data_IF_704410071262
#
_entry.id   IF_704410071262
#
_cell.length_a   1.000
_cell.length_b   1.000
_cell.length_c   1.000
_cell.angle_alpha   90.00
_cell.angle_beta   90.00
_cell.angle_gamma   90.00
#
_symmetry.space_group_name_H-M   'P 1'
#
loop_
_entity.id
_entity.type
_entity.pdbx_description
1 polymer ?
#
# COMPACT_ATOMS: atom_id res chain seq x y z
N UNK A 1 -9.62 12.69 -10.76
CA UNK A 1 -9.21 11.72 -10.97
C UNK A 1 -10.72 10.92 -10.92
N UNK A 2 -11.01 9.90 -11.86
CA UNK A 2 -12.27 8.97 -11.75
C UNK A 2 -12.73 8.61 -10.62
N UNK A 3 -14.19 8.83 -10.08
CA UNK A 3 -14.80 8.17 -9.26
C UNK A 3 -15.17 7.06 -9.79
N UNK A 4 -14.19 5.95 -9.64
CA UNK A 4 -14.36 4.63 -9.76
C UNK A 4 -14.99 4.16 -8.54
N UNK A 5 -16.43 3.88 -8.45
CA UNK A 5 -16.65 3.38 -7.45
C UNK A 5 -16.83 1.31 -7.80
N UNK A 6 -16.15 0.39 -7.53
CA UNK A 6 -16.46 -0.38 -7.38
C UNK A 6 -16.69 -1.47 -6.31
N UNK A 7 -17.58 -2.52 -6.75
CA UNK A 7 -18.23 -3.52 -5.50
C UNK A 7 -16.91 -4.86 -5.36
N UNK A 8 -16.78 -5.07 -4.27
CA UNK A 8 -16.17 -6.41 -4.18
C UNK A 8 -16.94 -7.10 -3.23
N UNK A 9 -16.76 -8.76 -3.43
CA UNK A 9 -17.70 -9.56 -2.61
C UNK A 9 -16.61 -10.59 -2.10
N UNK A 10 -16.97 -10.77 -0.92
CA UNK A 10 -16.05 -12.14 0.39
C UNK A 10 -16.77 -12.96 0.43
N UNK A 11 -16.01 -13.98 0.51
CA UNK A 11 -16.78 -14.98 0.82
C UNK A 11 -16.93 -14.81 2.66
N UNK A 12 -18.13 -15.90 2.84
CA UNK A 12 -18.92 -15.76 4.06
C UNK A 12 -17.92 -15.56 5.70
N UNK A 13 -16.63 -16.74 5.54
CA UNK A 13 -15.84 -16.51 6.40
C UNK A 13 -15.05 -14.97 6.72
N UNK A 14 -14.73 -13.94 5.68
CA UNK A 14 -14.14 -13.24 5.89
C UNK A 14 -15.13 -11.97 6.14
N UNK A 15 -16.56 -12.52 5.57
CA UNK A 15 -17.25 -11.18 5.62
C UNK A 15 -17.78 -11.59 7.28
N UNK A 16 -18.33 -12.62 7.87
CA UNK A 16 -18.18 -12.59 9.47
C UNK A 16 -17.36 -12.01 9.85
N UNK A 17 -16.09 -12.12 9.68
CA UNK A 17 -14.77 -11.80 10.56
C UNK A 17 -14.72 -10.10 11.04
N UNK A 18 -15.13 -9.21 9.32
CA UNK A 18 -14.89 -8.34 9.28
C UNK A 18 -16.30 -7.25 9.92
N UNK A 19 -17.49 -8.13 9.66
CA UNK A 19 -18.56 -7.82 10.73
C UNK A 19 -18.39 -7.31 12.15
N UNK A 20 -17.59 -8.74 12.49
CA UNK A 20 -17.37 -9.21 14.25
C UNK A 20 -16.20 -8.09 14.38
N UNK A 21 -15.09 -7.89 13.82
CA UNK A 21 -14.21 -6.75 14.13
C UNK A 21 -14.88 -5.31 14.27
N UNK A 22 -15.42 -4.89 13.07
CA UNK A 22 -16.32 -3.17 12.81
C UNK A 22 -16.95 -3.29 14.40
N UNK A 23 -18.18 -4.43 14.79
CA UNK A 23 -19.05 -4.42 16.43
C UNK A 23 -17.64 -3.86 17.29
N UNK A 24 -16.87 -5.05 17.22
CA UNK A 24 -15.45 -4.71 18.19
C UNK A 24 -14.55 -2.91 18.31
N UNK A 25 -14.76 -2.85 16.85
CA UNK A 25 -13.89 -1.56 16.92
C UNK A 25 -15.22 0.08 16.87
N UNK A 26 -16.04 -0.20 17.00
CA UNK A 26 -17.14 0.51 17.08
C UNK A 26 -17.31 1.28 16.08
N UNK A 27 -17.42 0.07 14.30
CA UNK A 27 -17.08 1.22 13.24
C UNK A 27 -18.16 0.53 12.44
N UNK A 28 -18.16 1.55 11.46
CA UNK A 28 -19.26 0.92 10.21
C UNK A 28 -18.09 -0.41 9.36
N UNK A 29 -18.86 -1.28 9.00
CA UNK A 29 -18.16 -2.39 7.98
C UNK A 29 -17.32 -1.62 6.95
N UNK A 30 -18.18 -0.56 6.24
CA UNK A 30 -17.02 -0.32 5.04
C UNK A 30 -16.52 1.02 5.57
N UNK A 31 -16.28 1.79 6.69
CA UNK A 31 -15.24 2.62 7.28
C UNK A 31 -14.62 1.64 7.45
N UNK A 32 -14.18 0.27 8.18
CA UNK A 32 -13.26 0.01 8.75
C UNK A 32 -12.86 -1.06 7.28
N UNK A 33 -13.59 -1.58 6.11
CA UNK A 33 -13.11 -1.98 5.21
C UNK A 33 -12.13 -0.94 4.64
N UNK A 34 -12.55 0.29 4.01
CA UNK A 34 -11.74 1.07 3.25
C UNK A 34 -10.57 1.67 4.04
N UNK A 35 -10.40 1.49 5.50
CA UNK A 35 -9.20 1.48 6.53
C UNK A 35 -8.22 0.40 6.23
N UNK A 36 -8.75 -0.39 6.20
CA UNK A 36 -7.96 -1.41 6.60
C UNK A 36 -7.57 -1.97 4.40
N UNK A 37 -7.84 -1.75 3.92
CA UNK A 37 -7.92 -1.65 2.22
C UNK A 37 -6.78 -0.57 2.24
N UNK A 38 -6.81 0.50 2.19
CA UNK A 38 -5.67 1.53 2.65
C UNK A 38 -4.48 1.07 3.29
N UNK A 39 -4.24 0.72 4.35
CA UNK A 39 -3.30 0.13 4.86
C UNK A 39 -2.38 -1.18 4.26
N UNK A 40 -3.21 -1.81 3.57
CA UNK A 40 -2.81 -2.96 2.80
C UNK A 40 -2.21 -2.67 1.76
N UNK A 41 -2.52 -1.49 0.46
CA UNK A 41 -2.76 -0.26 -0.17
C UNK A 41 -0.96 -0.34 -0.15
N UNK A 42 -0.71 1.30 1.01
CA UNK A 42 0.78 1.28 1.90
C UNK A 42 1.75 0.26 2.11
N UNK A 43 1.09 -1.04 2.57
CA UNK A 43 2.06 -1.88 2.83
C UNK A 43 2.34 -2.43 1.84
N UNK A 44 1.79 -2.83 0.44
CA UNK A 44 2.53 -3.34 -0.66
C UNK A 44 3.12 -2.25 -1.50
N UNK A 45 2.84 -1.42 -1.26
CA UNK A 45 4.11 -0.26 -2.49
C UNK A 45 5.41 -0.57 -1.36
N UNK A 46 5.46 -0.59 0.21
CA UNK A 46 6.48 -0.59 0.83
C UNK A 46 7.29 -1.84 0.26
N UNK A 47 6.24 -2.95 0.19
CA UNK A 47 7.05 -3.88 -0.17
C UNK A 47 8.04 -4.12 -1.35
N UNK A 48 7.32 -3.71 -2.68
CA UNK A 48 7.48 -3.31 -4.14
C UNK A 48 8.79 -2.54 -3.60
N UNK A 49 9.04 -1.10 -2.45
CA UNK A 49 10.61 -0.34 -2.75
C UNK A 49 11.31 -1.13 -1.96
N UNK A 50 11.37 -2.04 -1.05
CA UNK A 50 12.25 -2.77 -0.22
C UNK A 50 12.76 -3.91 -1.71
N UNK A 51 11.75 -4.63 -2.14
CA UNK A 51 12.36 -5.53 -2.98
C UNK A 51 13.16 -5.14 -4.13
N UNK A 52 12.86 -3.52 -4.56
CA UNK A 52 13.89 -3.06 -5.50
C UNK A 52 14.70 -2.46 -4.84
N UNK A 53 14.67 -1.66 -3.86
CA UNK A 53 16.21 -1.43 -3.27
C UNK A 53 17.18 -2.79 -3.00
N UNK A 54 17.03 -3.91 -2.86
CA UNK A 54 17.12 -5.07 -2.53
C UNK A 54 17.84 -5.77 -3.79
N UNK A 55 17.50 -5.58 -4.70
CA UNK A 55 17.87 -5.88 -6.19
C UNK A 55 18.83 -5.15 -6.39
N UNK A 56 18.39 -3.83 -6.13
CA UNK A 56 20.35 -2.80 -6.21
C UNK A 56 20.87 -2.89 -5.55
N UNK A 57 21.00 -3.49 -4.10
CA UNK A 57 21.29 -3.32 -3.35
C UNK A 57 22.39 -4.72 -3.30
N UNK A 58 23.52 -4.38 -4.55
CA UNK A 58 24.07 -6.02 -4.28
C UNK A 58 26.02 -5.65 -4.64
N UNK A 59 27.05 -6.52 -4.34
CA UNK A 59 27.90 -6.40 -4.11
C UNK A 59 28.79 -5.81 -5.25
N UNK A 60 29.71 -4.54 -5.17
CA UNK A 60 30.36 -4.08 -6.80
C UNK A 60 29.62 -2.85 -7.43
N UNK A 61 28.15 -2.48 -6.92
CA UNK A 61 27.18 -1.60 -7.71
C UNK A 61 27.97 -0.02 -7.00
N UNK A 62 28.24 0.78 -7.60
CA UNK A 62 28.57 2.17 -6.93
C UNK A 62 27.14 2.74 -6.35
N UNK A 63 27.55 2.70 -5.13
CA UNK A 63 26.89 3.21 -4.01
C UNK A 63 26.07 5.20 -4.23
N UNK A 64 25.02 5.07 -4.84
CA UNK A 64 24.61 6.47 -5.45
C UNK A 64 23.78 7.27 -3.95
N UNK A 65 24.33 8.27 -3.64
CA UNK A 65 23.91 9.02 -1.91
C UNK A 65 22.38 10.11 -3.12
N UNK A 66 21.32 10.21 -2.37
CA UNK A 66 20.78 11.22 -2.59
C UNK A 66 20.78 12.71 -3.23
N UNK A 67 22.13 13.15 -2.55
CA UNK A 67 22.58 14.26 -3.30
C UNK A 67 23.15 13.86 -4.73
N UNK A 68 23.67 12.72 -5.18
CA UNK A 68 24.35 12.53 -6.59
C UNK A 68 23.06 12.42 -7.59
N UNK A 69 21.35 12.72 -7.50
CA UNK A 69 20.57 12.43 -7.64
C UNK A 69 20.17 13.62 -8.30
N UNK A 70 20.26 14.42 -8.78
CA UNK A 70 19.20 15.42 -9.83
C UNK A 70 17.62 15.15 -10.16
N UNK A 71 17.32 14.94 -8.79
CA UNK A 71 15.67 15.37 -8.34
C UNK A 71 14.84 16.35 -8.87
N UNK A 72 15.36 17.61 -9.49
CA UNK A 72 14.34 18.10 -10.22
C UNK A 72 14.70 17.99 -12.05
N UNK A 73 15.61 17.05 -12.56
CA UNK A 73 15.01 16.60 -13.76
C UNK A 73 14.10 15.33 -12.97
N UNK A 74 14.62 14.31 -12.41
CA UNK A 74 13.46 13.09 -12.28
C UNK A 74 11.64 13.75 -11.90
N UNK A 75 11.80 14.66 -11.30
CA UNK A 75 10.00 15.19 -10.18
C UNK A 75 9.86 16.08 -11.36
N UNK A 76 10.60 16.51 -12.42
CA UNK A 76 9.36 17.77 -13.72
C UNK A 76 8.88 16.88 -14.92
N UNK A 77 9.07 15.62 -14.94
CA UNK A 77 8.30 14.46 -15.86
C UNK A 77 6.74 13.78 -15.02
#
# INVERSE_FOLDING_TARGET
MANSKFSITFNNEISECLAGLAKIRNKSIKELAEKLIQEAIENEEDKILIERAARRNVSGVKKIRSEDVDWNTILSS
#
